data_IF_634698792558
#
_entry.id   IF_634698792558
#
_cell.length_a   1.000
_cell.length_b   1.000
_cell.length_c   1.000
_cell.angle_alpha   90.00
_cell.angle_beta   90.00
_cell.angle_gamma   90.00
#
_symmetry.space_group_name_H-M   'P 1'
#
loop_
_entity.id
_entity.type
_entity.pdbx_description
1 polymer ?
#
# COMPACT_ATOMS: atom_id res chain seq x y z
N UNK A 1 -11.93 20.14 -8.75
CA UNK A 1 -10.97 18.83 -9.43
C UNK A 1 -9.83 18.48 -8.24
N UNK A 2 -9.43 19.29 -7.36
CA UNK A 2 -8.09 18.85 -6.37
C UNK A 2 -8.27 17.35 -5.88
N UNK A 3 -9.67 17.43 -5.05
CA UNK A 3 -10.08 16.12 -4.69
C UNK A 3 -10.32 14.52 -6.01
N UNK A 4 -10.81 15.12 -6.76
CA UNK A 4 -10.79 13.76 -8.19
C UNK A 4 -8.94 13.34 -8.22
N UNK A 5 -8.27 14.25 -8.92
CA UNK A 5 -6.74 14.31 -8.38
C UNK A 5 -6.31 13.09 -7.44
N UNK A 6 -6.74 13.83 -5.89
CA UNK A 6 -6.03 13.14 -5.02
C UNK A 6 -6.61 11.65 -4.19
N UNK A 7 -7.94 11.24 -5.07
CA UNK A 7 -8.76 9.79 -5.33
C UNK A 7 -7.78 9.25 -6.47
N UNK A 8 -7.64 9.90 -7.86
CA UNK A 8 -6.71 9.01 -8.57
C UNK A 8 -5.29 8.58 -8.28
N UNK A 9 -5.07 9.41 -7.74
CA UNK A 9 -3.34 9.60 -6.72
C UNK A 9 -3.80 8.32 -5.33
N UNK A 10 -4.71 7.98 -4.99
CA UNK A 10 -4.95 7.01 -4.16
C UNK A 10 -4.73 5.93 -4.50
N UNK A 11 -5.35 5.89 -5.65
CA UNK A 11 -5.51 4.12 -6.26
C UNK A 11 -4.36 4.23 -7.79
N UNK A 12 -3.62 5.06 -7.74
CA UNK A 12 -2.83 4.93 -8.62
C UNK A 12 -1.90 3.66 -8.79
N UNK A 13 -1.29 3.12 -7.34
CA UNK A 13 -0.37 2.25 -7.54
C UNK A 13 -1.36 0.71 -8.05
N UNK A 14 -2.73 0.47 -7.69
CA UNK A 14 -3.03 -0.53 -8.00
C UNK A 14 -3.48 -0.51 -9.92
N UNK A 15 -4.09 0.35 -10.21
CA UNK A 15 -4.31 0.60 -11.54
C UNK A 15 -2.79 0.68 -12.35
N UNK A 16 -1.74 1.13 -11.62
CA UNK A 16 -0.27 0.85 -12.49
C UNK A 16 0.17 -0.64 -12.46
N UNK A 17 -0.07 -1.19 -11.59
CA UNK A 17 0.37 -2.56 -11.65
C UNK A 17 -1.22 -3.24 -12.53
N UNK A 18 -2.27 -3.14 -12.39
CA UNK A 18 -3.49 -3.79 -13.70
C UNK A 18 -2.45 -3.32 -15.35
N UNK A 19 -2.61 -2.23 -15.26
CA UNK A 19 -1.77 -1.44 -16.44
C UNK A 19 -0.40 -2.13 -17.02
N UNK A 20 0.17 -2.54 -16.17
CA UNK A 20 1.47 -3.53 -16.38
C UNK A 20 0.99 -4.90 -17.27
N UNK A 21 -0.15 -5.81 -15.80
CA UNK A 21 -0.38 -7.04 -16.12
C UNK A 21 -1.08 -7.20 -17.12
N UNK A 22 -1.69 -6.36 -17.70
CA UNK A 22 -2.64 -6.11 -18.52
C UNK A 22 -1.85 -5.74 -20.23
N UNK A 23 -1.26 -4.88 -19.96
CA UNK A 23 0.13 -4.72 -21.10
C UNK A 23 0.86 -5.73 -21.07
N UNK A 24 1.63 -6.78 -20.17
CA UNK A 24 2.15 -7.80 -20.55
C UNK A 24 1.62 -9.08 -21.37
N UNK A 25 0.37 -9.10 -20.63
CA UNK A 25 -0.46 -9.90 -21.41
C UNK A 25 -0.69 -9.80 -22.91
N UNK A 26 -1.17 -8.36 -23.24
CA UNK A 26 -1.61 -8.34 -24.66
C UNK A 26 -0.13 -8.15 -25.52
N UNK A 27 1.12 -8.34 -25.36
CA UNK A 27 2.40 -7.89 -25.40
C UNK A 27 2.24 -9.85 -26.50
N UNK A 28 2.13 -9.39 -27.77
CA UNK A 28 2.32 -10.58 -28.77
C UNK A 28 3.60 -10.61 -29.18
N UNK A 29 4.53 -9.94 -28.99
CA UNK A 29 5.81 -10.08 -28.95
C UNK A 29 6.80 -11.22 -29.45
N UNK A 30 7.20 -12.04 -30.44
CA UNK A 30 7.67 -13.50 -30.04
C UNK A 30 9.00 -13.35 -29.57
N UNK A 31 9.47 -12.33 -29.00
CA UNK A 31 11.29 -12.40 -27.90
C UNK A 31 10.68 -11.45 -26.89
N UNK A 32 9.98 -11.38 -25.92
CA UNK A 32 9.82 -11.14 -24.88
C UNK A 32 9.27 -11.98 -23.98
N UNK A 33 8.37 -12.51 -24.64
CA UNK A 33 7.65 -14.21 -23.11
C UNK A 33 6.60 -14.57 -24.36
N UNK A 34 7.10 -15.78 -24.84
CA UNK A 34 5.71 -16.81 -25.16
C UNK A 34 5.25 -16.82 -24.11
N UNK A 35 4.12 -16.28 -23.95
CA UNK A 35 3.08 -16.30 -22.84
C UNK A 35 1.98 -17.52 -23.42
N UNK A 36 2.15 -18.67 -22.96
CA UNK A 36 1.42 -19.41 -23.07
C UNK A 36 -0.69 -19.49 -22.44
N UNK A 37 -1.02 -20.25 -23.36
CA UNK A 37 -2.50 -19.75 -22.94
C UNK A 37 -2.96 -19.86 -20.82
N UNK A 38 -2.34 -20.25 -20.17
CA UNK A 38 -1.97 -20.22 -19.00
C UNK A 38 -1.61 -18.95 -18.34
N UNK A 39 -0.43 -18.06 -18.70
CA UNK A 39 0.32 -16.93 -18.69
C UNK A 39 -0.87 -15.72 -19.13
N UNK A 40 -1.83 -15.81 -20.05
CA UNK A 40 -2.46 -14.77 -20.49
C UNK A 40 -4.06 -15.26 -19.70
N UNK A 41 -4.31 -16.42 -18.91
CA UNK A 41 -5.24 -16.49 -17.80
C UNK A 41 -4.59 -15.98 -16.81
N UNK A 42 -3.48 -16.22 -16.10
CA UNK A 42 -2.88 -15.92 -14.86
C UNK A 42 -2.98 -14.43 -14.92
N UNK A 43 -2.06 -13.70 -15.75
CA UNK A 43 -2.31 -12.12 -16.10
C UNK A 43 -3.43 -11.50 -15.87
N UNK A 44 -4.60 -12.06 -16.74
CA UNK A 44 -5.98 -11.78 -16.85
C UNK A 44 -6.67 -11.80 -15.10
N UNK A 45 -6.30 -13.31 -14.55
CA UNK A 45 -6.78 -13.29 -13.15
C UNK A 45 -5.90 -12.29 -12.18
N UNK A 46 -4.78 -11.77 -12.75
CA UNK A 46 -3.88 -10.87 -11.67
C UNK A 46 -4.15 -9.59 -11.97
N UNK A 47 -5.15 -8.99 -13.27
CA UNK A 47 -5.59 -7.63 -13.53
C UNK A 47 -7.23 -7.66 -12.70
N UNK A 48 -8.18 -8.84 -12.65
CA UNK A 48 -9.38 -8.26 -11.98
C UNK A 48 -9.03 -8.49 -10.15
N UNK A 49 -7.77 -8.78 -9.88
CA UNK A 49 -7.35 -8.69 -8.07
C UNK A 49 -6.62 -7.25 -8.25
N UNK A 50 -6.40 -6.63 -8.71
CA UNK A 50 -5.73 -5.59 -9.22
C UNK A 50 -6.83 -4.11 -9.17
N UNK A 51 -7.72 -4.85 -10.04
CA UNK A 51 -9.37 -3.78 -10.09
C UNK A 51 -10.00 -3.84 -8.73
N UNK A 52 -9.96 -5.14 -8.33
CA UNK A 52 -10.61 -4.78 -6.90
C UNK A 52 -10.04 -4.40 -5.83
N UNK A 53 -8.69 -4.52 -5.86
CA UNK A 53 -7.87 -3.76 -4.91
C UNK A 53 -7.70 -2.20 -4.82
N UNK A 54 -8.08 -1.49 -6.64
CA UNK A 54 -8.45 0.02 -6.94
C UNK A 54 -9.80 0.34 -6.14
N UNK A 55 -11.04 -0.89 -5.94
CA UNK A 55 -12.39 -0.55 -4.91
C UNK A 55 -12.04 -0.74 -3.56
N UNK A 56 -10.89 -1.23 -3.33
CA UNK A 56 -10.84 -1.65 -1.61
C UNK A 56 -10.37 -0.25 -1.19
N UNK A 57 -9.21 0.41 -1.71
CA UNK A 57 -7.94 1.52 -1.61
C UNK A 57 -8.67 2.84 -1.79
N UNK A 58 -9.71 2.86 -2.64
CA UNK A 58 -11.11 3.86 -2.81
C UNK A 58 -11.99 4.04 -1.96
N UNK A 59 -12.18 3.07 -1.14
CA UNK A 59 -12.95 3.24 0.11
C UNK A 59 -12.32 3.10 1.24
N UNK A 60 -11.00 2.68 1.35
CA UNK A 60 -10.01 2.98 2.07
C UNK A 60 -9.55 4.45 2.55
N UNK A 61 -9.40 5.62 1.25
CA UNK A 61 -9.17 7.11 0.92
C UNK A 61 -10.46 7.53 1.88
N UNK A 62 -11.77 7.07 1.12
CA UNK A 62 -13.21 8.10 1.53
C UNK A 62 -12.42 8.13 2.82
N UNK A 63 -13.26 6.71 3.91
CA UNK A 63 -12.54 6.76 5.02
C UNK A 63 -12.00 7.20 6.22
N UNK A 64 -11.08 7.33 5.35
CA UNK A 64 -9.16 7.67 6.07
C UNK A 64 -9.42 9.12 6.01
N UNK A 65 -9.82 9.86 4.79
CA UNK A 65 -10.43 11.65 4.49
C UNK A 65 -11.50 11.75 5.40
N UNK A 66 -12.42 11.10 5.37
CA UNK A 66 -13.54 11.41 6.31
C UNK A 66 -13.23 11.08 7.50
N UNK A 67 -12.61 10.69 8.36
CA UNK A 67 -11.97 10.13 9.69
C UNK A 67 -10.71 11.62 10.02
N UNK A 68 -9.83 11.87 9.07
CA UNK A 68 -8.94 13.06 9.27
C UNK A 68 -9.94 14.46 9.40
N UNK A 69 -10.21 14.70 8.34
CA UNK A 69 -11.40 15.49 8.55
C UNK A 69 -12.19 15.84 9.68
N UNK A 70 -12.65 15.11 10.72
CA UNK A 70 -13.68 14.85 11.72
C UNK A 70 -12.62 15.18 12.84
N UNK A 71 -11.34 15.46 12.64
CA UNK A 71 -10.71 15.93 13.60
C UNK A 71 -9.47 17.05 13.55
N UNK A 72 -9.94 17.68 12.05
CA UNK A 72 -9.29 18.53 11.98
C UNK A 72 -8.94 20.17 12.82
N UNK A 73 -8.07 20.76 13.34
CA UNK A 73 -8.02 21.50 14.30
C UNK A 73 -8.15 20.66 15.88
N UNK A 74 -8.32 19.52 16.00
CA UNK A 74 -8.39 18.53 17.03
C UNK A 74 -6.98 18.46 17.75
N UNK A 75 -6.50 18.71 18.83
CA UNK A 75 -5.68 18.20 19.66
C UNK A 75 -5.46 16.43 19.34
N UNK A 76 -6.51 15.53 19.07
CA UNK A 76 -7.09 14.13 18.82
C UNK A 76 -6.36 13.64 17.55
N UNK A 77 -6.08 14.69 16.70
CA UNK A 77 -5.86 13.91 15.24
C UNK A 77 -3.95 13.32 15.33
N UNK A 78 -3.74 13.35 16.66
CA UNK A 78 -2.34 12.48 16.29
C UNK A 78 -2.63 11.34 16.53
N UNK A 79 -3.31 10.92 17.41
CA UNK A 79 -4.10 9.46 17.96
C UNK A 79 -4.74 8.56 16.47
N UNK A 80 -5.46 9.88 15.70
CA UNK A 80 -6.11 9.23 14.60
C UNK A 80 -5.41 9.10 13.70
N UNK A 81 -4.18 9.72 13.47
CA UNK A 81 -2.97 8.95 12.73
C UNK A 81 -2.22 7.94 13.32
N UNK A 82 -1.88 8.04 14.33
CA UNK A 82 -1.41 6.71 14.58
C UNK A 82 -2.65 5.28 14.63
N UNK A 83 -3.54 5.26 14.68
CA UNK A 83 -4.89 4.65 14.10
C UNK A 83 -5.01 4.24 13.04
N UNK A 84 -4.74 5.03 12.04
CA UNK A 84 -4.84 5.07 10.35
C UNK A 84 -3.52 4.66 10.01
N UNK A 85 -2.29 5.13 10.30
CA UNK A 85 -0.95 4.49 10.27
C UNK A 85 -1.04 2.91 10.38
N UNK A 86 -1.91 2.98 11.90
CA UNK A 86 -1.09 1.18 11.92
C UNK A 86 -1.99 0.58 11.19
N UNK A 87 -3.37 0.71 10.55
CA UNK A 87 -3.90 -0.18 9.95
C UNK A 87 -3.77 -0.10 8.58
N UNK A 88 -2.72 1.18 8.08
CA UNK A 88 -2.78 1.32 6.45
C UNK A 88 -1.30 1.20 6.26
N UNK A 89 -0.38 -0.13 7.23
CA UNK A 89 1.14 -0.23 7.22
C UNK A 89 1.38 -1.44 5.84
N UNK A 90 -0.02 -1.85 6.19
CA UNK A 90 0.59 -3.37 5.70
C UNK A 90 0.70 -3.58 4.01
N UNK A 91 0.30 -2.66 3.16
CA UNK A 91 0.79 -2.58 1.62
C UNK A 91 1.14 -1.43 1.43
N UNK A 92 2.19 -1.16 0.42
CA UNK A 92 2.19 -0.04 -0.65
C UNK A 92 0.59 1.21 -0.69
N UNK A 93 -0.19 0.24 -1.01
CA UNK A 93 -1.14 0.80 -1.92
C UNK A 93 -1.76 1.08 -0.70
N UNK A 94 -2.06 1.01 0.90
CA UNK A 94 -3.03 1.40 1.60
C UNK A 94 -2.08 2.47 2.41
N UNK A 95 -0.85 2.64 1.93
CA UNK A 95 -0.22 4.08 2.79
C UNK A 95 0.13 4.99 1.74
N UNK A 96 -0.29 4.82 0.71
CA UNK A 96 -0.64 6.29 -0.83
C UNK A 96 -2.43 6.23 -0.57
N UNK A 97 -2.54 5.52 0.00
CA UNK A 97 -4.09 5.48 0.28
C UNK A 97 -4.28 6.52 1.53
N UNK A 98 -3.85 6.48 2.43
CA UNK A 98 -3.44 7.50 3.41
C UNK A 98 -2.80 8.76 3.28
N UNK A 99 -1.79 8.67 2.31
CA UNK A 99 -1.17 9.86 2.60
C UNK A 99 -1.90 10.76 1.43
N UNK A 100 -2.66 10.66 0.79
CA UNK A 100 -3.47 11.15 -0.50
C UNK A 100 -5.23 12.08 0.22
N UNK A 101 -5.19 10.55 1.54
CA UNK A 101 -6.47 11.28 2.31
C UNK A 101 -5.90 12.57 3.03
N UNK A 102 -4.78 11.96 3.53
CA UNK A 102 -4.42 13.41 4.63
C UNK A 102 -3.73 14.79 4.18
N UNK A 103 -3.48 14.70 2.61
CA UNK A 103 -2.91 15.55 1.86
C UNK A 103 -4.26 16.26 1.33
N UNK A 104 -5.27 15.74 1.17
CA UNK A 104 -6.82 16.09 0.75
C UNK A 104 -7.43 17.30 1.87
N UNK A 105 -7.28 17.06 2.85
CA UNK A 105 -7.26 17.40 3.81
C UNK A 105 -6.24 18.26 4.67
N UNK A 106 -5.50 17.86 4.97
CA UNK A 106 -4.59 19.11 5.64
C UNK A 106 -3.67 19.75 5.27
N UNK A 107 -3.69 19.31 3.50
CA UNK A 107 -2.62 20.02 2.54
C UNK A 107 -1.30 19.10 2.73
N UNK A 108 -0.36 19.93 1.60
CA UNK A 108 1.42 18.97 1.39
C UNK A 108 1.19 18.35 2.65
N UNK A 109 1.77 18.68 4.17
CA UNK A 109 1.76 18.84 4.92
C UNK A 109 1.90 17.57 5.63
N UNK A 110 0.30 17.33 5.58
CA UNK A 110 -0.48 16.38 6.11
C UNK A 110 0.14 14.55 5.55
N UNK A 111 -0.15 15.21 4.04
CA UNK A 111 0.78 14.02 3.40
C UNK A 111 2.60 13.75 3.89
N UNK A 112 2.90 14.46 4.39
CA UNK A 112 4.64 14.71 4.37
C UNK A 112 4.37 13.96 5.87
N UNK A 113 3.67 14.11 6.69
CA UNK A 113 3.62 13.69 8.43
C UNK A 113 3.42 11.85 7.65
N UNK A 114 2.56 11.64 6.94
CA UNK A 114 2.39 10.43 7.05
C UNK A 114 3.35 9.43 6.51
N UNK A 115 4.30 10.69 5.22
CA UNK A 115 5.94 9.55 4.68
C UNK A 115 6.59 9.71 6.33
N UNK A 116 6.82 10.96 7.05
CA UNK A 116 7.81 10.61 8.20
C UNK A 116 7.28 9.67 9.12
N UNK A 117 6.09 9.39 9.28
CA UNK A 117 5.80 8.90 10.70
C UNK A 117 6.14 7.19 9.98
N UNK A 118 5.75 6.82 8.66
CA UNK A 118 6.05 5.03 7.89
C UNK A 118 7.97 5.41 7.79
N UNK A 119 8.77 6.41 7.13
CA UNK A 119 9.90 6.03 7.75
C UNK A 119 10.74 6.42 8.87
N UNK A 120 9.93 7.03 10.03
CA UNK A 120 10.15 6.55 11.38
C UNK A 120 10.03 5.12 12.33
N UNK A 121 8.78 4.64 11.42
CA UNK A 121 8.65 3.29 11.73
C UNK A 121 9.80 1.95 10.84
N UNK A 122 10.88 2.66 10.13
CA UNK A 122 11.68 2.18 9.46
C UNK A 122 11.48 1.54 7.98
N UNK A 123 10.19 1.74 7.38
CA UNK A 123 9.52 1.52 6.20
C UNK A 123 10.33 2.82 5.09
N UNK A 124 10.46 2.04 4.07
CA UNK A 124 10.69 2.80 2.58
C UNK A 124 9.09 2.82 2.10
N UNK A 125 9.05 3.48 1.70
CA UNK A 125 7.63 4.14 0.91
C UNK A 125 6.55 2.76 0.29
N UNK A 126 7.84 2.27 -0.50
CA UNK A 126 7.51 1.09 -1.42
C UNK A 126 7.43 -0.65 -0.96
N UNK A 127 8.32 -0.33 0.23
CA UNK A 127 8.61 -1.44 1.10
C UNK A 127 7.07 -2.11 1.54
N UNK A 128 6.84 -3.69 1.34
CA UNK A 128 6.06 -4.73 1.78
C UNK A 128 6.30 -4.49 3.56
N UNK A 129 7.48 -4.68 3.72
CA UNK A 129 8.09 -4.89 5.23
C UNK A 129 8.96 -3.52 5.41
N UNK A 130 9.49 -3.15 7.14
CA UNK A 130 10.61 -2.25 7.28
C UNK A 130 11.54 -2.62 6.62
N UNK A 131 12.47 -1.66 6.39
CA UNK A 131 13.64 -2.14 5.90
C UNK A 131 14.58 -2.93 6.85
N UNK A 132 15.44 -3.68 6.68
CA UNK A 132 16.20 -4.66 7.51
C UNK A 132 15.26 -5.85 7.78
N UNK A 133 14.45 -6.05 7.40
CA UNK A 133 13.49 -7.03 7.67
C UNK A 133 13.71 -8.30 7.16
N UNK A 134 15.03 -8.62 6.02
CA UNK A 134 15.65 -9.32 5.85
C UNK A 134 16.75 -9.13 5.44
N UNK A 135 17.39 -8.53 6.91
CA UNK A 135 19.18 -8.41 6.71
C UNK A 135 19.47 -9.63 7.95
N UNK A 136 20.78 -9.61 7.90
CA UNK A 136 21.29 -10.86 8.56
C UNK A 136 20.74 -10.73 10.11
N UNK A 137 20.32 -9.46 10.73
CA UNK A 137 20.54 -8.61 11.80
C UNK A 137 18.92 -9.55 12.01
N UNK A 138 17.80 -9.39 11.24
CA UNK A 138 16.22 -9.35 11.18
C UNK A 138 15.97 -11.13 12.40
N UNK A 139 15.16 -10.65 13.06
CA UNK A 139 14.60 -11.92 13.55
C UNK A 139 13.79 -12.69 12.79
N UNK A 140 13.42 -12.31 11.67
CA UNK A 140 12.49 -13.20 10.67
C UNK A 140 13.37 -14.31 10.21
N UNK A 141 14.67 -14.18 10.00
CA UNK A 141 15.60 -15.27 9.92
C UNK A 141 15.88 -16.07 10.84
N UNK A 142 15.60 -16.37 11.69
CA UNK A 142 16.20 -17.00 12.71
C UNK A 142 14.81 -17.96 13.27
N UNK A 143 15.41 -18.95 13.44
CA UNK A 143 14.41 -20.03 13.24
C UNK A 143 14.41 -20.32 14.61
N UNK A 144 14.72 -19.55 15.88
CA UNK A 144 14.02 -19.34 17.17
C UNK A 144 13.24 -18.00 17.31
N UNK A 145 13.01 -17.27 16.13
CA UNK A 145 11.55 -16.74 16.15
C UNK A 145 10.37 -17.24 15.53
N UNK A 146 10.83 -18.03 14.85
CA UNK A 146 9.42 -18.34 14.07
C UNK A 146 8.80 -19.68 15.14
N UNK A 147 9.97 -20.35 15.88
CA UNK A 147 9.46 -21.41 16.96
C UNK A 147 8.80 -20.54 18.45
N UNK A 148 9.62 -19.40 18.53
CA UNK A 148 8.65 -18.50 19.77
C UNK A 148 7.25 -17.77 19.17
N UNK A 149 7.14 -17.89 18.07
CA UNK A 149 5.75 -17.66 17.66
C UNK A 149 4.81 -19.07 17.36
N UNK A 150 4.84 -19.94 17.07
CA UNK A 150 4.49 -21.29 17.34
C UNK A 150 4.42 -22.21 18.56
N UNK A 151 4.81 -21.64 19.62
CA UNK A 151 4.83 -22.13 20.95
C UNK A 151 5.76 -23.12 21.37
N UNK A 152 6.77 -23.58 19.90
CA UNK A 152 7.47 -24.78 20.12
C UNK A 152 8.77 -24.24 20.43
N UNK A 153 9.57 -24.78 21.92
CA UNK A 153 10.61 -24.35 22.54
C UNK A 153 11.33 -25.66 21.03
N UNK A 154 12.14 -24.73 20.20
CA UNK A 154 13.79 -24.98 19.83
C UNK A 154 14.66 -25.27 20.68
#
# INVERSE_FOLDING_TARGET
>A
MKRILHSLLAVWPPLALAGISFGLAASTSPGLIDMGIYDNIAAGLAGAVFMSDVGARYAEFRKARAKIAEFEGSPALGTVFYQLGTFHKRSWCQRTALYWAATDVLGPNGGMIVKLWYKALGYKWWHLTPDGTFSRQSPFLKLGFWSSLVGVKA
#
